data_IF_257045706305
#
_entry.id   IF_257045706305
#
_cell.length_a   1.000
_cell.length_b   1.000
_cell.length_c   1.000
_cell.angle_alpha   90.00
_cell.angle_beta   90.00
_cell.angle_gamma   90.00
#
_symmetry.space_group_name_H-M   'P 1'
#
loop_
_entity.id
_entity.type
_entity.pdbx_description
1 polymer ?
#
# COMPACT_ATOMS: atom_id res chain seq x y z
N UNK A 1 -2.46 -17.74 12.95
CA UNK A 1 -1.11 -16.82 12.04
C UNK A 1 -1.74 -15.72 11.01
N UNK A 2 -0.88 -14.68 11.42
CA UNK A 2 -1.35 -13.72 10.50
C UNK A 2 -0.70 -14.22 8.97
N UNK A 3 -1.10 -13.91 8.00
CA UNK A 3 -0.81 -14.55 7.15
C UNK A 3 -0.46 -13.00 6.15
N UNK A 4 0.83 -13.22 5.96
CA UNK A 4 1.33 -11.59 5.23
C UNK A 4 1.64 -12.02 4.39
N UNK A 5 0.68 -11.52 4.12
CA UNK A 5 0.65 -11.08 2.25
C UNK A 5 1.58 -9.90 1.90
N UNK A 6 2.70 -10.39 1.26
CA UNK A 6 3.65 -9.22 0.25
C UNK A 6 2.63 -9.34 -1.16
N UNK A 7 2.19 -8.05 -1.11
CA UNK A 7 1.82 -8.09 -2.24
C UNK A 7 3.07 -6.82 -3.09
N UNK A 8 3.81 -7.77 -4.05
CA UNK A 8 4.93 -7.21 -4.97
C UNK A 8 4.20 -7.16 -6.49
N UNK A 9 3.01 -6.38 -6.38
CA UNK A 9 2.61 -5.99 -7.83
C UNK A 9 3.61 -4.77 -8.28
N UNK A 10 3.72 -4.82 -9.69
CA UNK A 10 3.89 -3.42 -10.42
C UNK A 10 2.85 -2.97 -10.48
N UNK A 11 2.48 -1.43 -9.74
CA UNK A 11 1.25 -0.80 -9.79
C UNK A 11 1.51 -0.13 -11.20
N UNK A 12 0.66 -0.56 -12.40
CA UNK A 12 0.67 -0.05 -13.43
C UNK A 12 -0.32 0.82 -13.35
N UNK A 13 -0.16 2.05 -14.04
CA UNK A 13 -1.35 3.34 -13.86
C UNK A 13 -2.50 3.19 -14.68
N UNK A 14 -2.70 2.03 -14.81
CA UNK A 14 -4.35 1.41 -15.30
C UNK A 14 -5.19 1.04 -14.67
N UNK A 15 -6.29 1.85 -15.41
CA UNK A 15 -7.17 1.68 -14.38
C UNK A 15 -7.93 0.24 -13.53
N UNK A 16 -7.52 -0.52 -14.58
CA UNK A 16 -8.29 -2.01 -14.74
C UNK A 16 -6.99 -2.89 -13.47
N UNK A 17 -6.10 -2.24 -13.14
CA UNK A 17 -5.07 -2.94 -12.41
C UNK A 17 -4.98 -3.28 -11.34
N UNK A 18 -5.83 -2.44 -10.12
CA UNK A 18 -6.03 -2.24 -8.65
C UNK A 18 -7.14 -3.95 -8.45
N UNK A 19 -8.18 -4.18 -9.54
CA UNK A 19 -8.86 -4.32 -9.17
C UNK A 19 -8.54 -6.33 -9.16
N UNK A 20 -7.69 -6.33 -10.09
CA UNK A 20 -6.97 -7.28 -10.48
C UNK A 20 -5.79 -8.47 -9.54
N UNK A 21 -5.21 -6.86 -9.00
CA UNK A 21 -4.36 -7.60 -8.10
C UNK A 21 -4.84 -7.64 -6.73
N UNK A 22 -6.22 -7.15 -6.50
CA UNK A 22 -6.59 -7.67 -5.41
C UNK A 22 -7.13 -9.07 -5.26
N UNK A 23 -7.89 -9.04 -6.43
CA UNK A 23 -8.73 -10.74 -6.32
C UNK A 23 -7.54 -11.37 -6.84
N UNK A 24 -6.87 -10.94 -7.34
CA UNK A 24 -5.63 -12.57 -7.10
C UNK A 24 -5.27 -12.51 -5.75
N UNK A 25 -4.90 -12.17 -4.92
CA UNK A 25 -4.53 -12.00 -3.41
C UNK A 25 -5.56 -12.49 -2.76
N UNK A 26 -6.77 -12.31 -2.94
CA UNK A 26 -7.50 -12.95 -2.80
C UNK A 26 -7.77 -14.61 -2.58
N UNK A 27 -7.41 -14.60 -4.04
CA UNK A 27 -8.31 -16.07 -4.12
C UNK A 27 -6.87 -16.67 -4.24
N UNK A 28 -5.33 -16.21 -4.11
CA UNK A 28 -3.92 -16.78 -3.76
C UNK A 28 -4.07 -17.57 -2.10
N UNK A 29 -4.80 -16.66 -1.34
CA UNK A 29 -4.62 -16.90 0.21
C UNK A 29 -5.80 -17.22 0.60
N UNK A 30 -6.85 -17.85 -0.24
CA UNK A 30 -8.33 -18.25 -0.47
C UNK A 30 -8.61 -17.70 1.04
N UNK A 31 -8.86 -15.78 1.08
CA UNK A 31 -9.56 -15.63 1.95
C UNK A 31 -10.28 -13.85 1.07
N UNK A 32 -11.37 -13.74 2.02
CA UNK A 32 -12.02 -12.72 1.97
C UNK A 32 -11.57 -11.33 2.11
N UNK A 33 -10.65 -10.80 3.01
CA UNK A 33 -10.24 -9.66 3.90
C UNK A 33 -8.70 -9.61 3.51
N UNK A 34 -8.49 -8.57 3.85
CA UNK A 34 -6.56 -8.16 3.68
C UNK A 34 -6.43 -7.48 4.95
N UNK A 35 -5.64 -7.84 5.48
CA UNK A 35 -4.70 -7.02 6.91
C UNK A 35 -4.02 -6.36 6.69
N UNK A 36 -3.04 -6.45 5.61
CA UNK A 36 -2.23 -5.20 5.86
C UNK A 36 -1.93 -4.76 4.21
N UNK A 37 -2.20 -3.48 3.45
CA UNK A 37 -1.63 -2.95 2.54
C UNK A 37 -0.25 -2.82 2.65
N UNK A 38 0.90 -3.03 2.16
CA UNK A 38 1.45 -2.58 1.65
C UNK A 38 2.11 -1.59 0.43
N UNK A 39 1.83 -0.29 0.30
CA UNK A 39 2.50 0.14 -0.52
C UNK A 39 3.84 0.76 -0.74
N UNK A 40 4.15 -0.40 -1.23
CA UNK A 40 5.94 -0.51 -1.40
C UNK A 40 6.24 0.14 -3.32
N UNK A 41 5.77 -0.37 -4.26
CA UNK A 41 5.99 -0.30 -5.56
C UNK A 41 6.34 1.63 -5.98
N UNK A 42 7.23 2.22 -6.07
CA UNK A 42 7.77 3.47 -6.55
C UNK A 42 9.14 3.28 -7.47
N UNK A 43 8.54 4.21 -8.19
CA UNK A 43 10.02 4.81 -8.96
C UNK A 43 11.08 5.84 -8.62
N UNK A 44 12.26 5.98 -8.91
CA UNK A 44 12.64 7.19 -8.31
C UNK A 44 13.24 7.73 -9.13
N UNK A 45 13.16 9.41 -9.18
CA UNK A 45 13.60 10.24 -10.04
C UNK A 45 15.12 10.75 -10.01
N UNK A 46 16.39 10.39 -10.21
CA UNK A 46 17.73 10.94 -9.68
C UNK A 46 18.06 11.98 -10.78
N UNK A 47 17.70 13.31 -10.74
CA UNK A 47 18.10 14.21 -11.75
C UNK A 47 18.16 15.83 -11.09
N UNK A 48 19.33 16.17 -11.60
CA UNK A 48 18.87 17.68 -10.52
C UNK A 48 17.58 18.71 -10.74
N UNK A 49 17.28 19.20 -9.97
CA UNK A 49 15.97 20.04 -10.23
C UNK A 49 15.64 20.83 -11.64
N UNK A 50 16.78 21.55 -12.05
CA UNK A 50 16.84 22.29 -13.18
C UNK A 50 16.64 21.79 -14.28
N UNK A 51 16.97 20.25 -14.40
CA UNK A 51 16.70 18.98 -15.81
C UNK A 51 15.43 18.52 -15.61
N UNK A 52 14.46 18.42 -14.64
CA UNK A 52 13.32 17.84 -14.29
C UNK A 52 12.84 18.00 -15.42
N UNK A 53 11.69 17.31 -15.88
CA UNK A 53 10.66 17.74 -17.36
C UNK A 53 9.79 17.44 -16.45
N UNK A 54 8.12 17.83 -17.14
CA UNK A 54 6.89 17.70 -16.66
C UNK A 54 6.82 16.06 -16.80
N UNK A 55 7.30 15.76 -17.47
CA UNK A 55 7.41 14.14 -18.05
C UNK A 55 7.77 13.43 -16.87
N UNK A 56 8.74 13.07 -16.23
CA UNK A 56 9.47 12.69 -15.01
C UNK A 56 8.53 13.25 -13.85
N UNK A 57 8.19 14.43 -13.62
CA UNK A 57 7.01 14.51 -12.50
C UNK A 57 5.90 13.83 -12.60
N UNK A 58 5.42 13.76 -14.13
CA UNK A 58 3.83 13.00 -14.37
C UNK A 58 4.33 11.78 -14.06
N UNK A 59 5.31 10.75 -14.49
CA UNK A 59 6.10 9.47 -14.56
C UNK A 59 5.84 8.98 -12.60
N UNK A 60 6.64 9.91 -11.95
CA UNK A 60 6.86 9.22 -10.77
C UNK A 60 5.59 9.66 -10.03
N UNK A 61 4.53 10.29 -9.94
CA UNK A 61 3.24 10.85 -9.85
C UNK A 61 2.38 9.94 -9.88
N UNK A 62 2.39 9.74 -11.27
CA UNK A 62 1.76 8.05 -12.20
C UNK A 62 1.66 7.02 -11.01
N UNK A 63 3.12 6.64 -10.51
CA UNK A 63 3.43 5.43 -10.17
C UNK A 63 3.17 5.66 -8.07
N UNK A 64 4.01 6.51 -7.91
CA UNK A 64 4.07 6.70 -6.56
C UNK A 64 2.86 7.15 -5.42
N UNK A 65 1.96 8.07 -6.30
CA UNK A 65 0.53 8.36 -5.85
C UNK A 65 -0.46 8.47 -6.70
N UNK A 66 -0.47 8.23 -7.45
CA UNK A 66 -1.91 7.84 -8.04
C UNK A 66 -1.89 6.03 -8.50
N UNK A 67 -1.26 5.69 -8.60
CA UNK A 67 -0.75 4.11 -8.51
C UNK A 67 -1.30 3.62 -7.40
N UNK A 68 -0.53 4.53 -5.99
CA UNK A 68 -0.65 3.76 -4.82
C UNK A 68 -2.38 4.31 -4.73
N UNK A 69 -3.10 5.36 -4.48
CA UNK A 69 -4.00 5.78 -4.02
C UNK A 69 -4.94 4.75 -4.51
N UNK A 70 -5.12 4.48 -6.12
CA UNK A 70 -6.44 3.54 -6.57
C UNK A 70 -5.66 2.11 -5.92
N UNK A 71 -4.79 1.20 -5.92
CA UNK A 71 -5.06 0.14 -5.14
C UNK A 71 -5.51 0.21 -3.83
N UNK A 72 -4.87 1.44 -3.39
CA UNK A 72 -5.75 1.48 -1.67
C UNK A 72 -7.21 1.48 -1.95
N UNK A 73 -7.80 2.30 -2.65
CA UNK A 73 -8.93 2.60 -2.99
C UNK A 73 -9.77 1.05 -3.37
N UNK A 74 -9.59 0.44 -4.27
CA UNK A 74 -9.71 -1.00 -4.76
C UNK A 74 -9.43 -2.15 -3.53
N UNK A 75 -8.07 -1.98 -2.46
CA UNK A 75 -8.29 -2.59 -1.31
C UNK A 75 -9.12 -2.33 -0.31
N UNK A 76 -9.69 -1.26 0.13
CA UNK A 76 -10.41 -0.44 1.11
C UNK A 76 -11.75 -1.78 1.41
N UNK A 77 -12.78 -1.93 0.41
CA UNK A 77 -13.71 -3.14 0.98
C UNK A 77 -13.06 -4.32 1.44
N UNK A 78 -12.06 -4.73 1.55
CA UNK A 78 -11.35 -5.94 1.80
C UNK A 78 -10.59 -5.67 3.09
N UNK A 79 -10.02 -4.65 3.48
CA UNK A 79 -8.97 -4.20 4.67
C UNK A 79 -10.34 -5.01 5.95
N UNK A 80 -9.56 -5.86 6.80
CA UNK A 80 -10.17 -6.28 7.89
C UNK A 80 -10.05 -5.68 9.02
N UNK A 81 -11.34 -5.07 9.51
CA UNK A 81 -11.37 -4.09 10.07
C UNK A 81 -10.88 -4.74 11.94
N UNK A 82 -10.18 -4.78 11.95
CA UNK A 82 -9.44 -5.05 13.24
C UNK A 82 -8.94 -4.27 13.93
N UNK A 83 -10.08 -3.37 14.97
CA UNK A 83 -9.63 -2.86 16.20
C UNK A 83 -8.43 -2.78 16.73
N UNK A 84 -7.68 -2.40 17.01
CA UNK A 84 -6.09 -2.85 17.85
C UNK A 84 -6.55 -2.36 18.96
N UNK A 85 -6.36 -3.42 19.90
CA UNK A 85 -6.59 -3.15 21.20
C UNK A 85 -6.16 -2.05 21.83
N UNK A 86 -4.98 -1.11 21.21
CA UNK A 86 -4.79 -0.17 21.49
C UNK A 86 -5.22 0.94 21.03
N UNK A 87 -5.60 1.03 20.11
CA UNK A 87 -6.46 1.82 19.65
C UNK A 87 -7.82 2.53 20.19
N UNK A 88 -8.14 3.55 20.51
CA UNK A 88 -9.25 3.78 21.75
C UNK A 88 -10.54 3.99 20.92
N UNK A 89 -11.75 3.65 20.69
CA UNK A 89 -12.63 3.95 19.56
C UNK A 89 -12.92 3.61 18.53
N UNK A 90 -13.45 4.40 17.39
CA UNK A 90 -13.45 4.80 15.87
C UNK A 90 -11.84 5.39 15.19
N UNK A 91 -11.36 5.84 15.90
CA UNK A 91 -10.28 6.78 15.58
C UNK A 91 -9.27 5.94 14.82
N UNK A 92 -9.11 4.73 14.09
CA UNK A 92 -8.75 3.96 13.61
C UNK A 92 -9.54 4.52 12.11
N UNK A 93 -10.29 4.28 12.25
CA UNK A 93 -10.95 4.87 10.67
C UNK A 93 -10.67 6.44 9.87
N UNK A 94 -10.21 7.14 10.79
CA UNK A 94 -10.08 8.71 10.44
C UNK A 94 -8.18 8.67 10.31
N UNK A 95 -7.50 7.65 10.63
CA UNK A 95 -6.18 7.58 10.50
C UNK A 95 -5.40 7.45 9.06
N UNK A 96 -5.83 9.17 8.43
CA UNK A 96 -4.71 8.63 7.30
C UNK A 96 -3.80 7.78 7.01
N UNK A 97 -3.92 7.05 5.80
CA UNK A 97 -3.21 5.55 5.55
C UNK A 97 -1.60 5.80 5.73
N UNK A 98 -1.14 6.54 6.75
CA UNK A 98 0.74 6.31 7.10
C UNK A 98 1.17 5.72 8.01
N UNK A 99 0.85 4.38 7.56
CA UNK A 99 1.69 3.16 8.10
C UNK A 99 2.80 3.52 9.08
N UNK A 100 2.60 2.84 10.13
CA UNK A 100 3.72 3.05 10.84
C UNK A 100 4.59 1.85 11.16
N UNK A 101 5.22 1.60 10.10
CA UNK A 101 6.33 0.80 9.83
C UNK A 101 7.62 1.23 10.92
N UNK A 102 7.67 2.10 11.25
CA UNK A 102 8.48 2.33 12.34
C UNK A 102 8.83 1.59 13.71
N UNK A 103 7.42 1.34 14.16
CA UNK A 103 6.92 0.27 15.17
C UNK A 103 7.24 -1.16 15.32
N UNK A 104 6.81 -1.64 13.96
CA UNK A 104 6.72 -3.29 13.76
C UNK A 104 8.18 -3.46 13.30
N UNK A 105 8.62 -2.97 12.82
CA UNK A 105 10.75 -2.94 12.46
C UNK A 105 11.46 -3.06 13.84
N UNK A 106 11.07 -1.82 14.94
CA UNK A 106 11.95 -2.09 16.31
C UNK A 106 11.99 -3.49 17.02
N UNK A 107 11.45 -4.82 16.26
CA UNK A 107 11.99 -5.49 17.07
C UNK A 107 12.03 -6.90 16.72
N UNK A 108 13.09 -6.46 15.41
CA UNK A 108 13.61 -7.74 14.57
C UNK A 108 15.57 -7.72 14.94
N UNK A 109 16.07 -7.27 15.78
CA UNK A 109 17.04 -7.00 16.70
C UNK A 109 17.39 -8.29 17.69
N UNK A 110 17.78 -9.35 17.46
CA UNK A 110 18.10 -10.00 18.20
C UNK A 110 19.36 -9.87 18.30
N UNK A 111 20.17 -10.24 19.71
CA UNK A 111 21.43 -9.46 20.21
C UNK A 111 22.34 -10.17 18.52
#
# INVERSE_FOLDING_TARGET
MALLARLFAPTSASDSSPDAIVQATLAAFSTSTIDILVNNAGVELRRLLVHVTPDDFARVFEVNVRGAMLLAGAAIPHVSLISPPWAPGEAWRTIPYTVRARQLWRGSREP
#
